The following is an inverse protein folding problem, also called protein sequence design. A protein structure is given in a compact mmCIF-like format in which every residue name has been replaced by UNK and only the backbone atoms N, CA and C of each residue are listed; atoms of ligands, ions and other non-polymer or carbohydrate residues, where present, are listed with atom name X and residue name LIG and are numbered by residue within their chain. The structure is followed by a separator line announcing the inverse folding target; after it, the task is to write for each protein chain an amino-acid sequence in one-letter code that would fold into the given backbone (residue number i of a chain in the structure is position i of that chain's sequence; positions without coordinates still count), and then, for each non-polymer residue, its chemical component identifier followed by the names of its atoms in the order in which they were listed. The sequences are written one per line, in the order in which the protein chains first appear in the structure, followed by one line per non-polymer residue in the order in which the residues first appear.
data_IF_519628896693
#
_entry.id   IF_519628896693
#
_cell.length_a   1.000
_cell.length_b   1.000
_cell.length_c   1.000
_cell.angle_alpha   90.00
_cell.angle_beta   90.00
_cell.angle_gamma   90.00
#
_symmetry.space_group_name_H-M   'P 1'
#
loop_
_entity.id
_entity.type
_entity.pdbx_description
1 polymer ?
#
# COMPACT_ATOMS: atom_id res chain seq x y z
N UNK A 1 10.68 7.14 -12.03
CA UNK A 1 9.34 6.56 -10.91
C UNK A 1 7.71 6.64 -11.28
N UNK A 2 8.24 6.54 -13.31
CA UNK A 2 6.89 7.13 -14.26
C UNK A 2 5.88 6.37 -14.89
N UNK A 3 6.08 5.10 -15.21
CA UNK A 3 5.79 4.14 -15.59
C UNK A 3 5.12 3.22 -15.09
N UNK A 4 5.73 2.20 -13.99
CA UNK A 4 4.85 1.60 -12.85
C UNK A 4 3.83 1.93 -12.13
N UNK A 5 3.75 3.03 -11.43
CA UNK A 5 2.85 3.44 -11.03
C UNK A 5 1.76 4.21 -11.41
N UNK A 6 1.83 4.00 -13.39
CA UNK A 6 0.71 4.53 -14.21
C UNK A 6 -0.23 2.99 -14.47
N UNK A 7 0.88 2.18 -14.59
CA UNK A 7 -0.55 0.60 -14.62
C UNK A 7 -0.92 0.32 -13.85
N UNK A 8 -0.39 0.65 -12.60
CA UNK A 8 -0.38 0.54 -10.91
C UNK A 8 -1.49 1.33 -10.78
N UNK A 9 -1.52 2.26 -11.31
CA UNK A 9 -2.98 3.39 -11.25
C UNK A 9 -4.38 2.93 -12.21
N UNK A 10 -3.73 2.09 -13.14
CA UNK A 10 -5.07 1.64 -14.61
C UNK A 10 -5.89 0.64 -14.05
N UNK A 11 -7.30 0.87 -14.28
CA UNK A 11 -8.15 -0.63 -13.35
C UNK A 11 -7.54 -1.41 -13.64
N UNK A 12 -8.06 -2.32 -12.45
CA UNK A 12 -7.78 -3.79 -12.57
C UNK A 12 -7.32 -4.56 -13.98
N UNK A 13 -6.46 -5.54 -14.20
CA UNK A 13 -6.88 -6.32 -15.73
C UNK A 13 -8.48 -6.54 -15.62
N UNK A 14 -8.84 -7.07 -14.72
CA UNK A 14 -10.27 -7.54 -14.51
C UNK A 14 -11.48 -6.53 -14.45
N UNK A 15 -10.84 -5.12 -14.36
CA UNK A 15 -12.35 -4.58 -13.67
C UNK A 15 -12.34 -3.97 -12.35
N UNK A 16 -11.37 -4.31 -11.70
CA UNK A 16 -11.21 -4.45 -10.14
C UNK A 16 -11.42 -3.29 -9.49
N UNK A 17 -11.86 -2.62 -8.94
CA UNK A 17 -12.02 -1.20 -7.77
C UNK A 17 -10.70 -1.42 -7.32
N UNK A 18 -9.75 -0.95 -7.32
CA UNK A 18 -8.21 -0.85 -6.76
C UNK A 18 -8.22 -0.33 -5.90
N UNK A 19 -9.86 0.79 -5.85
CA UNK A 19 -9.21 1.56 -4.46
C UNK A 19 -10.28 0.69 -3.13
N UNK A 20 -11.02 -0.06 -3.78
CA UNK A 20 -11.59 -0.89 -2.60
C UNK A 20 -10.43 -2.04 -2.32
N UNK A 21 -9.74 -2.33 -3.21
CA UNK A 21 -8.87 -3.42 -3.08
C UNK A 21 -7.76 -3.17 -1.69
N UNK A 22 -7.10 -1.57 -2.38
CA UNK A 22 -6.33 -1.01 -1.17
C UNK A 22 -6.80 -1.02 -0.08
N UNK A 23 -8.22 -0.23 0.33
CA UNK A 23 -9.26 -0.92 1.15
C UNK A 23 -8.86 -1.55 2.32
N UNK A 24 -9.57 -2.37 1.24
CA UNK A 24 -9.66 -3.91 2.28
C UNK A 24 -8.25 -4.46 2.48
N UNK A 25 -6.79 -4.34 1.84
CA UNK A 25 -5.96 -4.25 3.04
C UNK A 25 -5.78 -3.69 3.75
N UNK A 26 -5.55 -2.50 3.70
CA UNK A 26 -5.58 -1.77 4.80
C UNK A 26 -6.39 -2.00 6.15
N UNK A 27 -7.31 -2.35 6.05
CA UNK A 27 -8.64 -3.19 7.23
C UNK A 27 -8.13 -4.14 7.56
N UNK A 28 -7.55 -5.30 6.26
CA UNK A 28 -6.84 -6.46 7.00
C UNK A 28 -5.55 -6.41 8.03
N UNK A 29 -4.75 -5.28 7.62
CA UNK A 29 -3.66 -4.83 8.38
C UNK A 29 -3.98 -4.44 9.56
N UNK A 30 -4.60 -3.12 9.83
CA UNK A 30 -5.04 -3.05 11.11
C UNK A 30 -5.62 -4.26 12.15
N UNK A 31 -6.18 -5.17 11.64
CA UNK A 31 -6.98 -6.16 12.66
C UNK A 31 -5.48 -6.89 12.42
N UNK A 32 -4.70 -7.06 11.90
CA UNK A 32 -3.20 -7.56 12.61
C UNK A 32 -2.75 -7.22 12.89
N UNK A 33 -2.72 -5.73 13.36
CA UNK A 33 -2.00 -5.21 14.66
C UNK A 33 -2.37 -5.73 15.60
N UNK A 34 -3.76 -5.08 15.71
CA UNK A 34 -4.38 -5.83 16.94
C UNK A 34 -4.13 -6.85 17.13
N UNK A 35 -3.84 -7.83 16.75
CA UNK A 35 -3.45 -9.63 17.22
C UNK A 35 -2.10 -9.36 17.05
N UNK A 36 -0.87 -8.95 17.57
CA UNK A 36 0.31 -9.23 17.32
C UNK A 36 0.32 -8.29 18.92
N UNK A 37 1.53 -8.89 19.84
CA UNK A 37 1.71 -8.69 21.50
C UNK A 37 2.71 -7.41 21.39
N UNK A 38 3.83 -7.33 20.44
CA UNK A 38 4.88 -6.45 20.21
C UNK A 38 4.35 -5.26 19.97
N UNK A 39 4.57 -4.03 20.22
CA UNK A 39 4.60 -2.75 20.16
C UNK A 39 4.95 -2.54 18.86
N UNK A 40 6.26 -2.75 18.61
CA UNK A 40 6.95 -2.47 17.29
C UNK A 40 6.54 -2.49 16.16
N UNK A 41 5.95 -3.82 16.52
CA UNK A 41 5.23 -4.74 15.10
C UNK A 41 3.98 -4.15 14.74
N UNK A 42 2.85 -3.54 15.87
CA UNK A 42 1.84 -3.60 16.37
C UNK A 42 1.77 -2.15 15.16
N UNK A 43 3.05 -0.87 15.91
CA UNK A 43 3.12 0.33 15.00
C UNK A 43 3.64 0.08 13.61
N UNK A 44 4.74 -0.31 13.20
CA UNK A 44 4.95 -0.80 11.78
C UNK A 44 3.71 -1.16 11.11
N UNK A 45 2.97 -2.18 11.59
CA UNK A 45 1.57 -2.44 10.93
C UNK A 45 0.56 -1.10 10.82
N UNK A 46 0.47 -0.56 11.64
CA UNK A 46 -0.80 0.68 11.97
C UNK A 46 -0.26 1.82 10.52
N UNK A 47 1.08 1.89 10.84
CA UNK A 47 1.49 2.60 9.81
C UNK A 47 1.73 2.31 8.22
N UNK A 48 1.25 0.91 7.67
CA UNK A 48 1.38 0.39 6.26
C UNK A 48 0.02 0.54 6.23
N UNK A 49 -0.92 0.22 6.76
CA UNK A 49 -2.57 0.37 7.15
C UNK A 49 -3.20 1.90 6.70
N UNK A 50 -2.18 2.90 7.45
CA UNK A 50 -2.76 4.46 7.25
C UNK A 50 -2.25 4.73 6.25
N UNK A 51 -0.94 4.50 5.45
CA UNK A 51 -0.51 4.52 3.83
C UNK A 51 -1.07 4.32 2.79
N UNK A 52 -1.64 2.37 3.17
CA UNK A 52 -2.96 1.74 2.36
C UNK A 52 -4.36 2.70 2.36
N UNK A 53 -4.37 3.38 3.11
CA UNK A 53 -5.77 3.75 3.73
C UNK A 53 -5.93 5.48 2.53
N UNK A 54 -4.67 5.88 2.64
CA UNK A 54 -4.88 6.91 2.02
C UNK A 54 -4.85 6.81 0.85
N UNK A 55 -3.84 5.80 0.34
CA UNK A 55 -4.00 5.37 -1.06
C UNK A 55 -5.17 4.96 -1.56
N UNK A 56 -6.05 4.39 -0.92
CA UNK A 56 -7.48 4.16 -1.28
C UNK A 56 -8.37 4.85 -1.50
N UNK A 57 -8.61 5.80 -0.69
CA UNK A 57 -9.24 7.29 -0.33
C UNK A 57 -8.51 7.90 -1.60
N UNK A 58 -7.30 8.28 -2.15
CA UNK A 58 -7.19 9.01 -3.63
C UNK A 58 -7.53 8.54 -4.60
N UNK A 59 -7.39 7.08 -4.46
CA UNK A 59 -7.75 6.14 -5.45
C UNK A 59 -9.48 6.65 -5.89
N UNK A 60 -10.11 6.68 -4.82
CA UNK A 60 -11.94 6.38 -4.74
C UNK A 60 -12.25 8.18 -5.39
N UNK A 61 -11.25 9.14 -5.42
CA UNK A 61 -11.74 10.24 -5.61
C UNK A 61 -12.20 10.90 -7.09
N UNK A 62 -13.20 11.66 -6.97
CA UNK A 62 -13.65 11.79 -8.79
C UNK A 62 -13.26 11.59 -10.18
N UNK A 63 -11.82 11.50 -9.76
CA UNK A 63 -11.11 11.23 -11.70
C UNK A 63 -10.44 10.24 -11.70
N UNK A 64 -10.13 9.70 -10.38
CA UNK A 64 -9.04 8.54 -10.00
C UNK A 64 -7.44 9.01 -10.88
N UNK A 65 -7.35 9.83 -10.98
CA UNK A 65 -6.05 11.05 -11.25
C UNK A 65 -5.41 11.35 -10.16
N UNK A 66 -4.47 10.18 -10.09
CA UNK A 66 -3.50 10.85 -8.99
C UNK A 66 -2.56 12.34 -9.30
N UNK A 67 -2.80 13.10 -8.61
CA UNK A 67 -1.86 14.12 -8.71
C UNK A 67 -0.28 13.62 -8.12
N UNK A 68 0.28 13.87 -9.02
CA UNK A 68 2.06 13.72 -8.25
C UNK A 68 2.58 14.63 -7.26
N UNK A 69 1.21 15.93 -7.34
CA UNK A 69 2.42 16.62 -6.41
C UNK A 69 1.22 16.89 -4.94
N UNK A 70 0.61 15.81 -5.39
CA UNK A 70 -0.13 15.98 -4.34
C UNK A 70 0.79 15.56 -2.48
N UNK A 71 1.03 16.70 -1.72
CA UNK A 71 1.24 15.45 -0.20
C UNK A 71 0.67 14.73 0.17
N UNK A 72 -0.25 14.57 -0.30
CA UNK A 72 -1.58 13.54 0.76
C UNK A 72 -1.14 12.02 -0.16
N UNK A 73 -0.16 12.08 -1.58
CA UNK A 73 0.19 11.22 -2.25
C UNK A 73 1.64 11.15 -1.51
N UNK A 74 2.62 11.44 -1.47
CA UNK A 74 3.44 11.83 -1.07
C UNK A 74 4.18 11.17 -0.10
N UNK A 75 2.91 11.77 0.94
CA UNK A 75 3.33 11.06 2.27
C UNK A 75 2.38 9.50 1.93
N UNK A 76 1.38 9.24 1.33
CA UNK A 76 0.59 7.70 1.54
C UNK A 76 1.93 6.63 0.67
N UNK A 77 2.63 7.26 -0.71
CA UNK A 77 3.74 6.28 -1.11
C UNK A 77 4.88 6.11 -0.02
N UNK A 78 5.47 7.46 0.40
CA UNK A 78 6.40 7.27 1.60
C UNK A 78 6.20 5.91 3.03
N UNK A 79 5.37 6.00 3.16
CA UNK A 79 4.89 5.09 4.52
C UNK A 79 4.55 3.42 3.60
N UNK A 80 4.35 3.67 2.72
CA UNK A 80 3.73 1.88 2.01
C UNK A 80 5.32 1.51 1.04
N UNK A 81 6.03 2.29 1.00
CA UNK A 81 7.28 2.27 0.35
C UNK A 81 7.96 1.76 1.13
N UNK A 82 8.28 2.57 2.16
CA UNK A 82 8.80 2.45 3.90
C UNK A 82 8.75 1.18 3.78
N UNK A 83 7.44 0.64 4.15
CA UNK A 83 6.73 -0.76 4.88
C UNK A 83 7.66 -1.89 3.36
N UNK A 84 7.47 -1.58 2.32
CA UNK A 84 8.13 -2.48 1.63
C UNK A 84 9.41 -2.74 1.38
N UNK A 85 10.33 -2.12 2.10
CA UNK A 85 11.80 -1.86 2.29
C UNK A 85 12.11 -2.72 3.52
N UNK A 86 11.62 -2.24 4.48
CA UNK A 86 11.31 -3.26 5.85
C UNK A 86 11.48 -4.16 5.61
N UNK A 87 10.28 -4.84 4.56
CA UNK A 87 9.74 -5.94 4.73
C UNK A 87 10.76 -6.79 3.54
N UNK A 88 11.59 -6.43 2.63
CA UNK A 88 12.11 -6.57 1.86
C UNK A 88 13.24 -7.50 2.55
N UNK A 89 13.88 -5.77 3.61
CA UNK A 89 15.48 -6.44 4.42
C UNK A 89 15.16 -7.40 5.23
N UNK A 90 14.39 -7.75 5.71
CA UNK A 90 13.85 -8.50 6.95
C UNK A 90 13.32 -9.71 6.59
N UNK A 91 12.93 -9.68 5.52
CA UNK A 91 12.22 -11.14 4.42
C UNK A 91 12.69 -11.42 3.10
N UNK A 92 13.76 -11.31 2.41
CA UNK A 92 14.44 -11.22 1.11
C UNK A 92 14.28 -12.21 0.54
N UNK A 93 13.77 -13.65 0.98
CA UNK A 93 13.16 -15.06 0.61
C UNK A 93 11.77 -14.82 0.22
N UNK A 94 10.75 -13.92 0.84
CA UNK A 94 9.48 -13.92 0.60
C UNK A 94 9.56 -12.89 -0.52
N UNK A 95 10.18 -12.25 -0.69
CA UNK A 95 10.22 -11.72 -2.13
C UNK A 95 10.91 -12.51 -3.54
N UNK A 96 11.45 -13.43 -2.94
CA UNK A 96 12.22 -14.16 -4.60
C UNK A 96 11.00 -14.40 -5.44
N UNK A 97 10.50 -13.83 -6.64
CA UNK A 97 9.90 -14.56 -7.43
C UNK A 97 10.82 -15.38 -8.17
N UNK A 98 10.21 -16.66 -7.94
CA UNK A 98 11.38 -17.75 -9.09
C UNK A 98 10.96 -17.73 -10.24
N UNK A 99 11.89 -17.57 -10.76
CA UNK A 99 12.21 -17.35 -12.37
C UNK A 99 11.41 -18.52 -13.13
N UNK A 100 10.59 -18.96 -13.58
CA UNK A 100 9.78 -19.84 -13.79
C UNK A 100 9.98 -19.45 -16.24
#
# INVERSE_FOLDING_TARGET
MSGVFREWASVGPDGEDRGEVIGAFAERTRAAADSVSSSSVRDDLNSWAEGAGLLAEIRRGPDGAMDDNDPTLARALGLVVGAADELLQACPESYRVEAG
#
